data_IF_378697938553
#
_entry.id   IF_378697938553
#
_cell.length_a   1.000
_cell.length_b   1.000
_cell.length_c   1.000
_cell.angle_alpha   90.00
_cell.angle_beta   90.00
_cell.angle_gamma   90.00
#
_symmetry.space_group_name_H-M   'P 1'
#
loop_
_entity.id
_entity.type
_entity.pdbx_description
1 polymer ?
#
# COMPACT_ATOMS: atom_id res chain seq x y z
N UNK A 1 -28.27 15.50 15.27
CA UNK A 1 -28.36 14.10 13.82
C UNK A 1 -27.70 15.33 12.93
N UNK A 2 -26.46 15.14 12.34
CA UNK A 2 -25.70 15.79 11.67
C UNK A 2 -26.10 15.24 9.94
N UNK A 3 -26.86 16.57 9.42
CA UNK A 3 -27.09 15.95 7.53
C UNK A 3 -25.93 15.44 6.90
N UNK A 4 -25.85 14.55 6.61
CA UNK A 4 -24.43 14.16 5.37
C UNK A 4 -24.77 14.76 4.31
N UNK A 5 -23.93 16.12 3.82
CA UNK A 5 -23.81 17.06 2.93
C UNK A 5 -23.96 16.35 1.71
N UNK A 6 -24.41 16.65 0.62
CA UNK A 6 -24.75 15.87 -1.20
C UNK A 6 -23.25 15.60 -0.77
N UNK A 7 -21.88 16.43 -0.63
CA UNK A 7 -20.82 16.43 -1.25
C UNK A 7 -19.76 15.45 -0.89
N UNK A 8 -19.90 15.12 0.51
CA UNK A 8 -19.55 13.57 1.19
C UNK A 8 -20.38 12.34 1.30
N UNK A 9 -21.68 12.84 0.95
CA UNK A 9 -22.48 11.18 0.23
C UNK A 9 -22.11 11.23 -1.15
N UNK A 10 -21.48 12.05 -2.33
CA UNK A 10 -20.92 11.43 -2.99
C UNK A 10 -19.73 11.06 -3.33
N UNK A 11 -18.89 11.83 -2.40
CA UNK A 11 -17.81 11.31 -2.33
C UNK A 11 -17.41 9.81 -1.56
N UNK A 12 -18.06 9.81 -0.35
CA UNK A 12 -18.14 8.30 0.03
C UNK A 12 -18.87 7.05 -1.01
N UNK A 13 -19.97 7.67 -1.47
CA UNK A 13 -20.41 6.41 -2.32
C UNK A 13 -19.74 6.25 -3.94
N UNK A 14 -19.00 6.98 -4.24
CA UNK A 14 -18.55 6.52 -5.87
C UNK A 14 -17.08 6.14 -5.25
N UNK A 15 -16.47 5.97 -4.42
CA UNK A 15 -15.18 5.54 -3.83
C UNK A 15 -16.02 4.07 -3.32
N UNK A 16 -16.97 4.10 -2.59
CA UNK A 16 -17.72 2.69 -1.99
C UNK A 16 -18.10 1.95 -3.42
N UNK A 17 -18.76 2.58 -4.41
CA UNK A 17 -19.08 1.59 -5.61
C UNK A 17 -18.03 0.99 -6.53
N UNK A 18 -17.31 1.91 -6.50
CA UNK A 18 -15.52 1.62 -7.55
C UNK A 18 -14.98 0.84 -6.47
N UNK A 19 -14.76 0.30 -5.43
CA UNK A 19 -13.93 -0.55 -4.63
C UNK A 19 -15.16 -1.93 -4.68
N UNK A 20 -16.85 -1.83 -4.62
CA UNK A 20 -17.31 -2.93 -4.75
C UNK A 20 -17.23 -3.28 -5.61
N UNK A 21 -17.57 -2.31 -6.44
CA UNK A 21 -17.08 -2.85 -8.27
C UNK A 21 -16.22 -3.64 -8.91
N UNK A 22 -14.61 -3.16 -8.16
CA UNK A 22 -13.70 -4.29 -8.33
C UNK A 22 -13.94 -5.33 -7.83
N UNK A 23 -14.52 -5.72 -6.68
CA UNK A 23 -14.83 -7.16 -6.19
C UNK A 23 -15.69 -7.35 -6.40
N UNK A 24 -17.19 -6.69 -6.53
CA UNK A 24 -17.66 -7.46 -6.94
C UNK A 24 -17.90 -8.13 -8.59
N UNK A 25 -17.18 -7.52 -9.19
CA UNK A 25 -17.29 -7.49 -10.88
C UNK A 25 -16.25 -8.81 -10.96
N UNK A 26 -15.52 -9.49 -9.80
CA UNK A 26 -14.79 -10.20 -9.58
C UNK A 26 -15.99 -11.18 -8.98
N UNK A 27 -16.61 -11.34 -8.33
CA UNK A 27 -17.98 -12.42 -7.41
C UNK A 27 -18.86 -12.84 -8.31
N UNK A 28 -19.44 -11.45 -8.97
CA UNK A 28 -20.84 -11.37 -10.15
C UNK A 28 -20.14 -11.99 -11.07
N UNK A 29 -18.81 -11.50 -11.76
CA UNK A 29 -18.70 -12.29 -13.06
C UNK A 29 -18.44 -13.95 -13.16
N UNK A 30 -18.34 -14.58 -12.37
CA UNK A 30 -17.46 -16.17 -12.39
C UNK A 30 -16.57 -15.55 -12.92
N UNK A 31 -15.59 -14.91 -12.82
CA UNK A 31 -14.42 -14.66 -13.33
C UNK A 31 -13.58 -15.09 -12.34
N UNK A 32 -13.67 -15.62 -11.41
CA UNK A 32 -13.05 -17.36 -10.86
C UNK A 32 -14.33 -18.20 -10.99
N UNK A 33 -14.48 -18.83 -12.14
CA UNK A 33 -14.92 -19.85 -12.22
C UNK A 33 -15.16 -21.03 -11.19
N UNK A 34 -17.00 -21.27 -11.06
CA UNK A 34 -17.27 -21.21 -9.49
C UNK A 34 -16.63 -22.23 -8.83
N UNK A 35 -15.40 -22.80 -8.97
CA UNK A 35 -14.51 -23.73 -8.02
C UNK A 35 -13.50 -22.71 -7.28
N UNK A 36 -13.25 -20.91 -7.67
CA UNK A 36 -12.39 -20.71 -7.42
C UNK A 36 -13.33 -18.91 -6.44
N UNK A 37 -14.26 -18.60 -6.70
CA UNK A 37 -14.95 -17.39 -5.70
C UNK A 37 -14.96 -18.00 -4.16
N UNK A 38 -14.66 -19.00 -3.59
CA UNK A 38 -14.40 -19.25 -2.39
C UNK A 38 -13.05 -19.07 -1.41
N UNK A 39 -12.19 -18.72 -2.92
CA UNK A 39 -10.71 -18.86 -2.41
C UNK A 39 -10.83 -17.15 -2.44
N UNK A 40 -10.81 -16.45 -2.67
CA UNK A 40 -10.77 -15.13 -2.97
C UNK A 40 -11.06 -14.29 -1.40
N UNK A 41 -12.71 -14.84 -1.02
CA UNK A 41 -12.92 -14.53 0.60
C UNK A 41 -12.44 -15.13 1.36
N UNK A 42 -11.69 -16.69 1.16
CA UNK A 42 -10.44 -16.97 1.88
C UNK A 42 -9.52 -16.52 1.96
N UNK A 43 -8.97 -16.03 0.85
CA UNK A 43 -7.53 -14.95 0.89
C UNK A 43 -7.67 -13.85 1.44
N UNK A 44 -8.94 -13.26 1.77
CA UNK A 44 -9.04 -12.12 2.14
C UNK A 44 -8.97 -12.40 3.66
N UNK A 45 -9.17 -13.20 4.46
CA UNK A 45 -9.17 -14.03 5.34
C UNK A 45 -8.14 -14.28 5.84
N UNK A 46 -7.20 -14.91 4.97
CA UNK A 46 -5.96 -15.46 5.33
C UNK A 46 -5.32 -14.21 5.59
N UNK A 47 -4.87 -13.32 4.92
CA UNK A 47 -4.20 -12.01 4.64
C UNK A 47 -4.60 -11.09 6.05
N UNK A 48 -6.29 -11.41 6.36
CA UNK A 48 -6.34 -10.78 7.71
C UNK A 48 -5.90 -11.07 9.16
N UNK A 49 -5.80 -12.46 8.81
CA UNK A 49 -5.61 -13.45 9.93
C UNK A 49 -3.55 -13.34 10.06
N UNK A 50 -3.08 -12.97 8.93
CA UNK A 50 -1.21 -13.02 9.20
C UNK A 50 -1.28 -11.92 9.84
N UNK A 51 -2.28 -10.43 9.63
CA UNK A 51 -2.36 -9.27 10.05
C UNK A 51 -2.68 -9.10 11.53
N UNK A 52 -3.70 -10.36 12.22
CA UNK A 52 -3.72 -10.38 13.62
C UNK A 52 -2.72 -11.06 14.46
N UNK A 53 -2.43 -12.05 13.76
CA UNK A 53 -0.82 -12.97 14.35
C UNK A 53 -0.23 -12.12 14.36
N UNK A 54 0.25 -11.12 13.39
CA UNK A 54 1.20 -9.80 13.61
C UNK A 54 1.03 -9.58 14.91
N UNK A 55 -0.04 -8.65 14.87
CA UNK A 55 -0.36 -8.12 15.72
C UNK A 55 -0.54 -8.28 17.24
N UNK A 56 -0.93 -9.63 17.18
CA UNK A 56 -0.87 -10.23 18.58
C UNK A 56 0.63 -11.31 18.92
N UNK A 57 1.73 -10.60 18.00
CA UNK A 57 3.13 -11.22 18.23
C UNK A 57 2.94 -12.67 18.10
N UNK A 58 1.95 -13.40 17.48
CA UNK A 58 2.29 -14.93 17.20
C UNK A 58 3.22 -15.30 15.64
N UNK A 59 3.46 -14.30 15.58
CA UNK A 59 4.38 -14.28 14.10
C UNK A 59 5.50 -13.00 13.74
N UNK A 60 6.73 -13.22 13.75
CA UNK A 60 7.71 -12.47 13.58
C UNK A 60 7.50 -11.61 11.73
N UNK A 61 7.92 -10.46 12.10
CA UNK A 61 7.90 -9.98 11.16
C UNK A 61 7.87 -10.26 9.68
N UNK A 62 9.24 -11.08 9.61
CA UNK A 62 9.81 -11.71 8.66
C UNK A 62 9.07 -13.23 7.78
N UNK A 63 8.19 -13.65 9.38
CA UNK A 63 7.03 -14.89 8.64
C UNK A 63 6.13 -14.19 8.02
N UNK A 64 5.43 -13.28 8.38
CA UNK A 64 4.40 -12.20 7.94
C UNK A 64 4.67 -11.86 6.22
N UNK A 65 5.79 -11.31 5.92
CA UNK A 65 6.50 -11.05 5.22
C UNK A 65 6.56 -12.08 4.06
N UNK A 66 6.78 -13.98 4.15
CA UNK A 66 6.90 -14.69 3.76
C UNK A 66 5.69 -15.15 3.52
N UNK A 67 4.86 -15.49 4.06
CA UNK A 67 3.81 -15.88 3.93
C UNK A 67 2.79 -14.78 3.00
N UNK A 68 2.74 -14.05 3.51
CA UNK A 68 2.12 -13.13 2.33
C UNK A 68 2.63 -12.81 1.27
N UNK A 69 3.70 -13.18 1.06
CA UNK A 69 4.08 -13.11 -0.25
C UNK A 69 3.64 -14.80 -0.86
N UNK A 70 3.51 -15.45 0.32
CA UNK A 70 3.03 -16.74 -0.72
C UNK A 70 1.94 -16.81 -0.97
N UNK A 71 0.59 -15.89 -0.13
CA UNK A 71 -0.41 -15.46 -0.67
C UNK A 71 -0.49 -14.92 -1.94
N UNK A 72 0.01 -14.06 -1.99
CA UNK A 72 0.14 -13.26 -2.93
C UNK A 72 0.43 -14.18 -4.68
N UNK A 73 1.44 -14.65 -4.14
CA UNK A 73 1.66 -15.57 -5.41
C UNK A 73 1.00 -16.72 -5.82
N UNK A 74 -0.08 -17.06 -4.48
CA UNK A 74 -1.22 -18.29 -5.38
C UNK A 74 -2.44 -17.72 -6.13
N UNK A 75 -2.81 -16.14 -6.48
CA UNK A 75 -3.38 -15.28 -6.92
C UNK A 75 -2.61 -15.45 -8.43
N UNK A 76 -3.91 -15.27 -9.17
CA UNK A 76 -3.29 -14.75 -10.70
C UNK A 76 -3.87 -13.42 -10.57
N UNK A 77 -3.25 -12.73 -10.17
CA UNK A 77 -2.94 -11.51 -9.79
C UNK A 77 -3.33 -10.49 -11.67
N UNK A 78 -2.64 -11.40 -12.64
CA UNK A 78 -2.63 -10.36 -13.96
C UNK A 78 -3.89 -10.75 -14.43
N UNK A 79 -4.70 -12.40 -14.31
CA UNK A 79 -6.26 -12.24 -14.34
C UNK A 79 -6.73 -11.52 -13.90
N UNK A 80 -6.73 -11.04 -12.26
CA UNK A 80 -7.66 -11.11 -12.17
C UNK A 80 -7.48 -8.80 -12.20
N UNK A 81 -6.36 -8.50 -12.79
CA UNK A 81 -6.14 -7.06 -13.06
C UNK A 81 -6.70 -6.98 -14.55
N UNK A 82 -6.94 -7.57 -15.07
CA UNK A 82 -7.55 -8.03 -16.48
C UNK A 82 -8.73 -7.50 -16.35
N UNK A 83 -9.50 -8.60 -15.31
CA UNK A 83 -10.93 -8.74 -15.19
C UNK A 83 -11.54 -6.71 -15.00
N UNK A 84 -10.78 -6.00 -14.15
CA UNK A 84 -11.15 -4.54 -14.05
C UNK A 84 -11.15 -3.47 -14.83
N UNK A 85 -11.88 -3.23 -14.98
CA UNK A 85 -12.22 -2.00 -15.86
C UNK A 85 -12.21 -0.49 -15.61
N UNK A 86 -10.82 -0.62 -15.48
CA UNK A 86 -9.94 0.68 -15.19
C UNK A 86 -9.70 2.53 -15.72
N UNK A 87 -10.31 2.31 -16.70
CA UNK A 87 -11.12 3.15 -17.45
C UNK A 87 -12.64 3.73 -17.39
N UNK A 88 -13.48 2.66 -17.28
CA UNK A 88 -14.61 3.28 -16.22
C UNK A 88 -14.40 3.52 -14.91
N UNK A 89 -13.52 2.88 -13.90
CA UNK A 89 -13.57 2.96 -12.69
C UNK A 89 -12.97 4.76 -12.36
N UNK A 90 -11.58 5.07 -13.31
CA UNK A 90 -10.99 6.33 -13.16
C UNK A 90 -11.34 7.34 -13.56
N UNK A 91 -11.92 6.98 -14.92
CA UNK A 91 -12.83 8.88 -15.38
C UNK A 91 -13.06 9.82 -14.48
N UNK A 92 -13.59 9.65 -13.45
CA UNK A 92 -13.86 11.12 -12.58
C UNK A 92 -12.52 11.04 -11.56
N UNK A 93 -12.08 10.44 -11.63
CA UNK A 93 -10.96 10.51 -10.42
C UNK A 93 -10.09 11.29 -10.82
N UNK A 94 -10.11 12.74 -9.96
CA UNK A 94 -9.63 13.72 -10.17
C UNK A 94 -8.11 13.25 -9.83
N UNK A 95 -6.62 13.51 -10.54
CA UNK A 95 -5.14 13.65 -9.68
C UNK A 95 -5.20 14.54 -9.20
N UNK A 96 -3.94 14.45 -7.84
CA UNK A 96 -3.02 16.10 -7.62
C UNK A 96 -2.33 15.88 -8.41
N UNK A 97 -1.45 17.66 -8.82
CA UNK A 97 -0.64 17.73 -9.27
C UNK A 97 0.95 17.46 -8.69
N UNK A 98 0.75 17.57 -7.72
CA UNK A 98 1.85 17.04 -6.65
C UNK A 98 1.22 15.83 -5.42
N UNK A 99 1.98 14.70 -5.69
CA UNK A 99 1.93 13.86 -4.61
C UNK A 99 0.79 12.59 -4.82
N UNK A 100 -0.32 12.03 -4.11
CA UNK A 100 -0.70 10.62 -4.25
C UNK A 100 -2.12 11.30 -3.58
N UNK A 101 -3.27 10.93 -4.17
CA UNK A 101 -4.50 11.13 -3.61
C UNK A 101 -4.89 9.53 -3.48
N UNK A 102 -5.09 9.64 -1.98
CA UNK A 102 -5.70 8.24 -1.33
C UNK A 102 -7.07 7.95 -1.75
N UNK A 103 -7.51 7.08 -2.14
CA UNK A 103 -9.03 6.36 -2.20
C UNK A 103 -9.23 5.60 -1.25
N UNK A 104 -10.02 5.70 -0.46
CA UNK A 104 -10.62 4.59 0.79
C UNK A 104 -11.92 3.63 0.33
N UNK A 105 -12.06 2.34 0.96
CA UNK A 105 -13.11 2.05 0.54
C UNK A 105 -13.58 1.00 1.33
N UNK A 106 -14.51 0.61 1.50
CA UNK A 106 -15.00 -0.49 2.79
C UNK A 106 -15.05 -1.99 2.13
N UNK A 107 -15.25 -3.11 2.94
CA UNK A 107 -15.62 -4.11 2.65
C UNK A 107 -17.24 -4.72 2.89
N UNK A 108 -17.54 -3.74 3.74
CA UNK A 108 -18.96 -4.38 4.31
C UNK A 108 -20.18 -5.00 3.57
N UNK A 109 -20.05 -4.74 2.50
CA UNK A 109 -21.17 -5.12 1.52
C UNK A 109 -20.39 -6.46 1.05
N UNK A 110 -19.16 -7.17 1.36
CA UNK A 110 -18.60 -8.59 1.04
C UNK A 110 -19.14 -9.54 1.32
N UNK A 111 -20.02 -10.71 1.16
CA UNK A 111 -20.67 -11.69 1.77
C UNK A 111 -19.25 -12.79 2.10
N UNK A 112 -19.28 -13.00 3.09
CA UNK A 112 -17.73 -13.91 3.45
C UNK A 112 -16.42 -12.94 3.96
N UNK A 113 -16.38 -11.31 3.67
CA UNK A 113 -15.05 -10.62 3.77
C UNK A 113 -15.13 -10.74 5.19
N UNK A 114 -14.37 -10.17 6.38
CA UNK A 114 -14.45 -10.04 7.44
C UNK A 114 -14.46 -8.51 8.16
N UNK A 115 -15.76 -8.44 9.25
CA UNK A 115 -16.46 -7.53 9.52
C UNK A 115 -14.89 -6.68 10.33
N UNK A 116 -13.87 -7.09 10.69
CA UNK A 116 -12.96 -6.38 11.80
C UNK A 116 -11.68 -6.61 11.11
N UNK A 117 -10.89 -5.69 10.13
CA UNK A 117 -9.79 -5.79 9.61
C UNK A 117 -8.34 -5.41 10.66
N UNK A 118 -7.07 -6.43 10.75
CA UNK A 118 -6.05 -6.18 10.93
C UNK A 118 -5.17 -5.18 10.55
N UNK A 119 -5.73 -5.15 9.53
CA UNK A 119 -4.90 -3.50 8.49
C UNK A 119 -5.95 -2.76 8.23
N UNK A 120 -5.47 -1.40 7.70
CA UNK A 120 -5.97 -0.39 7.06
C UNK A 120 -6.02 -0.39 5.77
N UNK A 121 -6.49 -0.32 4.52
CA UNK A 121 -6.41 -0.48 2.85
C UNK A 121 -6.68 1.04 2.28
N UNK A 122 -5.78 1.05 1.47
CA UNK A 122 -5.65 2.23 0.20
C UNK A 122 -5.93 1.78 -1.02
N UNK A 123 -6.09 2.88 -1.93
CA UNK A 123 -5.65 2.96 -2.94
C UNK A 123 -4.60 4.00 -3.36
N UNK A 124 -3.95 4.05 -3.79
CA UNK A 124 -2.70 5.39 -4.10
C UNK A 124 -3.07 5.75 -5.89
N UNK A 125 -3.42 6.65 -6.00
CA UNK A 125 -3.48 7.59 -7.57
C UNK A 125 -3.16 8.50 -7.45
N UNK A 126 -1.84 8.19 -8.66
CA UNK A 126 -1.16 9.59 -8.71
C UNK A 126 -0.99 10.01 -11.21
N UNK A 127 -0.77 11.11 -10.80
CA UNK A 127 -0.41 11.42 -12.17
C UNK A 127 1.30 10.85 -12.66
N UNK A 128 1.59 11.07 -14.33
CA UNK A 128 3.01 10.49 -14.16
C UNK A 128 3.79 11.52 -14.05
N UNK A 129 5.07 11.12 -13.02
CA UNK A 129 5.87 11.76 -12.63
C UNK A 129 5.74 12.51 -10.99
N UNK A 130 4.49 12.00 -10.34
CA UNK A 130 4.00 12.00 -9.28
C UNK A 130 4.48 10.75 -8.10
N UNK A 131 4.37 11.06 -7.05
CA UNK A 131 5.10 9.36 -6.12
C UNK A 131 4.10 9.78 -4.42
N UNK A 132 4.25 8.34 -4.23
CA UNK A 132 4.45 8.01 -2.89
C UNK A 132 5.51 8.33 -2.56
N UNK A 133 6.13 9.48 -1.96
CA UNK A 133 7.20 10.37 -1.14
C UNK A 133 7.79 9.42 -0.77
N UNK A 134 9.11 9.42 -0.58
CA UNK A 134 9.87 8.58 0.40
C UNK A 134 9.56 8.79 1.85
N UNK A 135 9.53 7.84 2.24
CA UNK A 135 8.75 7.65 3.92
C UNK A 135 9.35 6.04 4.36
N UNK A 136 9.68 6.21 5.85
CA UNK A 136 9.87 4.84 6.24
C UNK A 136 8.71 4.72 7.16
N UNK A 137 8.52 3.33 7.61
CA UNK A 137 7.48 2.89 9.02
C UNK A 137 7.78 2.78 10.20
N UNK A 138 7.37 3.28 11.38
CA UNK A 138 6.98 2.97 12.56
C UNK A 138 6.04 2.47 12.81
N UNK A 139 6.47 1.09 13.56
CA UNK A 139 5.63 -0.35 14.15
C UNK A 139 4.25 -0.19 13.33
N UNK A 140 4.79 -0.57 11.98
CA UNK A 140 4.08 -1.08 11.16
C UNK A 140 4.53 -2.23 10.02
N UNK A 141 3.43 -2.61 9.46
CA UNK A 141 3.97 -3.61 8.12
C UNK A 141 2.94 -3.09 7.15
N UNK A 142 3.67 -2.97 5.82
CA UNK A 142 2.67 -2.55 4.46
C UNK A 142 3.33 -3.70 3.45
N UNK A 143 2.26 -3.64 2.76
CA UNK A 143 2.00 -4.79 1.20
C UNK A 143 1.83 -3.58 0.20
N UNK A 144 2.23 -3.38 -0.94
CA UNK A 144 1.63 -3.01 -2.38
C UNK A 144 1.66 -3.91 -3.35
N UNK A 145 0.67 -3.77 -3.97
CA UNK A 145 0.59 -4.07 -5.48
C UNK A 145 -0.28 -3.55 -6.29
N UNK A 146 1.11 -3.56 -7.19
CA UNK A 146 0.36 -2.68 -8.65
C UNK A 146 -0.75 -2.95 -9.25
N UNK A 147 -1.72 -2.16 -9.27
CA UNK A 147 -2.75 -2.11 -9.83
C UNK A 147 -3.17 -1.74 -11.20
N UNK A 148 -2.29 -0.95 -11.37
CA UNK A 148 -2.04 0.04 -13.44
C UNK A 148 -1.32 0.68 -13.03
N UNK A 149 -0.62 0.96 -14.24
CA UNK A 149 0.22 1.73 -15.18
C UNK A 149 2.10 1.05 -14.21
N UNK A 150 2.94 1.81 -14.53
CA UNK A 150 4.38 1.91 -14.22
C UNK A 150 4.93 2.56 -12.68
N UNK A 151 5.81 1.95 -12.31
CA UNK A 151 6.65 2.83 -11.28
C UNK A 151 7.78 2.83 -11.44
N UNK A 152 8.63 3.54 -10.82
CA UNK A 152 10.19 3.44 -10.42
C UNK A 152 10.15 3.01 -9.11
N UNK A 153 10.30 2.34 -8.62
CA UNK A 153 10.17 1.50 -6.86
C UNK A 153 11.36 1.22 -6.72
N UNK A 154 11.68 2.36 -5.48
CA UNK A 154 12.93 2.39 -4.65
C UNK A 154 12.64 2.01 -3.25
N UNK A 155 13.34 0.95 -2.90
CA UNK A 155 13.15 0.32 -1.15
C UNK A 155 14.61 0.56 -0.37
N UNK A 156 14.60 1.00 0.33
CA UNK A 156 15.85 0.81 1.51
C UNK A 156 15.56 0.35 2.77
N UNK A 157 16.94 -0.66 3.21
CA UNK A 157 16.69 -1.22 5.04
C UNK A 157 17.26 -0.11 5.34
N UNK A 158 16.45 0.14 7.18
CA UNK A 158 16.71 0.88 7.97
C UNK A 158 17.78 0.86 8.79
N UNK A 159 18.45 1.05 8.95
CA UNK A 159 19.91 0.36 10.01
C UNK A 159 19.95 1.33 11.32
N UNK A 160 19.85 2.61 11.24
CA UNK A 160 20.12 3.59 12.49
C UNK A 160 19.03 5.08 12.25
N UNK A 161 18.56 4.95 13.16
CA UNK A 161 18.44 6.22 13.61
C UNK A 161 18.97 7.48 14.44
N UNK A 162 19.38 8.64 14.21
CA UNK A 162 19.97 9.78 13.98
C UNK A 162 18.63 10.59 14.83
N UNK A 163 18.93 12.42 15.56
CA UNK A 163 18.45 12.87 16.09
C UNK A 163 17.84 14.09 14.67
N UNK A 164 18.75 13.94 13.75
CA UNK A 164 18.19 14.54 12.58
C UNK A 164 18.10 13.68 10.79
N UNK A 165 18.86 12.56 11.22
CA UNK A 165 18.82 11.62 9.82
C UNK A 165 18.45 10.08 10.31
N UNK A 166 18.21 9.56 9.29
CA UNK A 166 18.66 8.06 9.28
C UNK A 166 19.35 7.30 8.13
N UNK A 167 20.04 6.32 8.56
CA UNK A 167 21.08 5.81 8.01
C UNK A 167 20.39 4.25 7.30
N UNK A 168 20.24 4.54 5.71
CA UNK A 168 19.56 3.66 5.24
C UNK A 168 21.28 2.90 4.03
N UNK A 169 20.34 2.01 3.77
CA UNK A 169 21.22 0.69 2.55
C UNK A 169 19.90 0.77 1.38
N UNK A 170 20.52 1.25 0.21
CA UNK A 170 19.51 0.60 -0.66
C UNK A 170 19.46 -0.73 -1.07
N UNK A 171 17.88 -1.09 -0.57
CA UNK A 171 18.24 -2.69 -1.57
C UNK A 171 17.39 -3.28 -2.70
N UNK A 172 16.34 -2.17 -2.99
CA UNK A 172 15.99 -1.83 -4.27
C UNK A 172 15.68 -0.95 -5.49
N UNK A 173 16.06 -0.88 -6.37
CA UNK A 173 15.66 0.12 -7.39
C UNK A 173 15.63 -0.59 -8.76
N UNK A 174 14.19 -0.54 -9.30
CA UNK A 174 13.73 -1.28 -10.53
C UNK A 174 12.23 -0.58 -10.90
N UNK A 175 11.91 -1.06 -12.14
CA UNK A 175 10.92 -0.66 -12.45
C UNK A 175 9.84 -1.92 -12.23
N UNK A 176 8.66 -1.21 -11.37
CA UNK A 176 7.71 -2.49 -11.04
C UNK A 176 6.17 -1.96 -12.45
N UNK A 177 5.48 -2.69 -12.57
CA UNK A 177 4.62 -3.07 -13.59
C UNK A 177 3.07 -3.66 -12.95
N UNK A 178 2.05 -3.94 -13.54
CA UNK A 178 1.04 -4.09 -12.92
C UNK A 178 1.16 -5.75 -12.79
N UNK A 179 0.54 -5.71 -11.27
CA UNK A 179 0.47 -7.60 -10.63
C UNK A 179 1.60 -7.71 -9.92
N UNK A 180 2.83 -6.98 -9.81
CA UNK A 180 3.77 -6.22 -9.42
C UNK A 180 3.35 -6.45 -8.03
N UNK A 181 4.08 -6.88 -6.80
CA UNK A 181 4.37 -6.29 -5.48
C UNK A 181 5.33 -5.96 -4.45
N UNK A 182 5.18 -5.45 -3.34
CA UNK A 182 6.37 -5.14 -2.56
C UNK A 182 5.39 -5.24 -1.12
N UNK A 183 6.76 -5.53 -0.30
CA UNK A 183 6.26 -5.64 1.41
C UNK A 183 7.12 -4.74 2.13
N UNK A 184 6.87 -4.38 2.95
CA UNK A 184 7.67 -3.58 3.63
C UNK A 184 7.67 -3.46 5.44
N UNK A 185 8.48 -3.70 6.22
CA UNK A 185 8.32 -3.67 7.71
C UNK A 185 9.25 -3.27 8.80
N UNK A 186 9.23 -3.14 10.02
CA UNK A 186 10.53 -2.37 10.45
C UNK A 186 11.88 -3.14 10.57
N UNK A 187 11.57 -3.95 9.96
CA UNK A 187 13.17 -4.85 9.93
C UNK A 187 13.39 -5.21 8.83
N UNK A 188 12.88 -5.09 7.54
CA UNK A 188 13.54 -5.18 6.13
C UNK A 188 12.61 -3.71 5.33
N UNK A 189 13.24 -3.57 4.62
CA UNK A 189 12.58 -2.52 3.45
C UNK A 189 11.82 -1.43 3.60
N UNK A 190 12.49 -0.80 4.80
CA UNK A 190 11.39 -0.27 5.82
C UNK A 190 11.04 1.03 4.90
N UNK A 191 12.28 1.59 4.43
CA UNK A 191 11.72 2.79 3.12
C UNK A 191 11.56 2.70 2.31
N UNK A 192 10.62 3.34 1.23
CA UNK A 192 10.28 3.17 -0.18
C UNK A 192 10.03 4.56 -0.61
N UNK A 193 9.85 4.29 -1.74
CA UNK A 193 9.82 5.41 -2.62
C UNK A 193 9.09 5.02 -3.71
N UNK A 194 7.68 5.05 -4.24
CA UNK A 194 7.29 4.71 -5.86
C UNK A 194 6.20 6.03 -6.50
N UNK A 195 7.89 6.26 -7.93
CA UNK A 195 7.34 7.19 -8.70
C UNK A 195 6.52 6.82 -9.58
N UNK A 196 5.41 7.24 -10.15
CA UNK A 196 4.37 7.04 -11.37
C UNK A 196 5.44 7.32 -12.60
N UNK A 197 5.74 6.57 -13.69
CA UNK A 197 6.38 6.99 -14.58
C UNK A 197 5.16 6.26 -16.12
N UNK A 198 3.93 6.32 -15.31
CA UNK A 198 2.95 6.26 -16.42
C UNK A 198 1.52 7.04 -15.97
N UNK A 199 1.32 7.58 -16.92
CA UNK A 199 0.02 8.46 -16.36
C UNK A 199 -1.52 7.35 -15.92
N UNK A 200 -2.34 7.67 -15.51
CA UNK A 200 -2.86 7.08 -14.61
C UNK A 200 -2.62 5.68 -13.72
N UNK A 201 -1.62 6.12 -12.53
CA UNK A 201 -0.77 4.67 -11.88
C UNK A 201 -1.47 4.49 -10.35
N UNK A 202 -1.67 3.56 -10.23
CA UNK A 202 -2.46 2.89 -9.18
C UNK A 202 -2.01 1.74 -8.11
N UNK A 203 -1.79 1.91 -7.16
CA UNK A 203 -1.36 1.05 -6.07
C UNK A 203 -2.20 0.85 -5.00
N UNK A 204 -2.40 -0.64 -4.85
CA UNK A 204 -3.24 -0.72 -3.81
C UNK A 204 -2.15 -1.17 -2.50
N UNK A 205 -2.73 -0.38 -1.13
CA UNK A 205 -1.70 -1.02 -0.49
C UNK A 205 -2.73 -1.06 0.96
N UNK A 206 -1.67 -2.04 1.89
CA UNK A 206 -2.23 -2.93 3.05
C UNK A 206 -1.74 -2.23 4.07
N UNK A 207 -1.84 -1.96 5.26
CA UNK A 207 -1.28 -1.07 6.79
C UNK A 207 -1.34 -1.88 7.88
N UNK A 208 -0.71 -2.86 8.56
CA UNK A 208 -0.92 -3.71 9.55
C UNK A 208 -0.06 -2.56 10.50
N UNK A 209 -1.13 -1.83 11.58
CA UNK A 209 -0.69 -0.37 12.23
C UNK A 209 -0.43 -1.42 13.67
N UNK A 210 0.51 -0.50 14.41
CA UNK A 210 0.93 -1.00 16.17
C UNK A 210 0.80 -2.70 16.09
N UNK A 211 2.03 -2.70 14.85
CA UNK A 211 2.61 -4.89 15.01
C UNK A 211 3.53 -5.18 16.14
N UNK A 212 4.00 -3.91 17.24
CA UNK A 212 4.70 -4.09 18.41
C UNK A 212 4.43 -3.43 19.00
N UNK A 213 3.31 -4.05 20.11
CA UNK A 213 3.04 -2.75 21.02
C UNK A 213 3.62 -2.44 22.42
N UNK A 214 4.09 -1.18 22.86
CA UNK A 214 5.04 -0.83 23.85
C UNK A 214 6.08 -0.67 23.28
N UNK A 215 6.36 -0.45 22.13
CA UNK A 215 7.93 0.06 21.34
C UNK A 215 8.19 1.13 21.95
N UNK A 216 7.53 2.02 21.83
CA UNK A 216 7.80 3.14 22.84
C UNK A 216 8.07 4.66 21.88
N UNK A 217 7.78 3.82 20.56
CA UNK A 217 7.78 4.78 19.32
C UNK A 217 6.73 4.93 18.67
N UNK A 218 6.28 6.32 18.24
CA UNK A 218 5.18 6.56 17.58
C UNK A 218 4.59 6.02 16.23
N UNK A 219 3.55 4.85 16.82
CA UNK A 219 3.11 4.08 15.02
C UNK A 219 2.79 5.03 13.98
N UNK A 220 3.39 5.64 13.11
CA UNK A 220 3.13 6.22 11.59
C UNK A 220 4.81 6.33 10.66
N UNK A 221 4.36 7.17 9.71
CA UNK A 221 5.13 7.77 9.00
C UNK A 221 6.92 8.17 9.08
N UNK A 222 7.98 8.11 8.61
CA UNK A 222 8.98 8.68 9.18
C UNK A 222 9.39 9.53 7.87
N UNK A 223 9.15 10.94 7.17
CA UNK A 223 9.27 11.41 6.07
C UNK A 223 11.07 11.82 5.93
N UNK A 224 11.82 11.29 5.00
CA UNK A 224 13.09 11.45 4.68
C UNK A 224 13.25 11.70 3.31
N UNK A 225 14.71 12.29 3.13
CA UNK A 225 15.27 12.86 2.00
C UNK A 225 16.35 11.74 1.82
N UNK A 226 16.56 10.46 0.62
CA UNK A 226 16.97 9.85 0.24
C UNK A 226 17.86 9.72 -0.80
N UNK A 227 18.41 10.91 -0.96
CA UNK A 227 19.87 11.68 -1.71
C UNK A 227 20.32 12.33 -0.70
N UNK A 228 20.50 12.25 0.33
CA UNK A 228 21.40 12.60 1.44
C UNK A 228 22.93 12.06 1.66
N UNK A 229 23.76 12.25 2.47
CA UNK A 229 25.18 12.38 2.55
C UNK A 229 25.20 10.47 2.41
N UNK A 230 26.38 10.46 0.98
CA UNK A 230 26.70 9.16 0.94
C UNK A 230 27.77 8.89 1.95
N UNK A 231 27.90 7.70 2.87
CA UNK A 231 28.79 6.98 2.98
C UNK A 231 29.23 5.37 2.92
N UNK A 232 30.51 5.53 3.19
CA UNK A 232 30.87 4.11 3.00
C UNK A 232 29.90 3.00 2.99
N UNK A 233 30.53 1.83 2.31
CA UNK A 233 29.96 1.18 1.87
C UNK A 233 28.61 0.85 0.90
N UNK A 234 28.28 2.56 0.77
CA UNK A 234 27.26 2.23 -0.21
C UNK A 234 25.81 2.60 0.75
N UNK A 235 26.13 2.98 1.89
CA UNK A 235 25.29 3.69 2.59
C UNK A 235 24.76 5.21 2.90
N UNK A 236 23.64 5.33 3.31
CA UNK A 236 22.93 6.90 2.82
C UNK A 236 22.67 7.46 4.27
N UNK A 237 22.77 8.95 4.66
CA UNK A 237 22.80 8.93 5.75
C UNK A 237 21.57 10.35 5.51
N UNK A 238 20.00 9.66 5.43
CA UNK A 238 19.41 10.50 4.56
C UNK A 238 18.76 11.65 6.27
N UNK A 239 18.53 12.75 5.07
CA UNK A 239 18.24 13.78 6.54
C UNK A 239 16.21 13.54 6.86
N UNK A 240 15.77 13.58 7.81
CA UNK A 240 14.61 13.61 8.37
C UNK A 240 13.74 14.97 7.53
N UNK A 241 12.67 14.88 6.99
CA UNK A 241 12.23 16.09 6.63
C UNK A 241 10.95 15.84 7.14
N UNK A 242 9.91 16.77 6.55
CA UNK A 242 8.39 16.39 6.76
C UNK A 242 7.53 16.07 5.58
N UNK A 243 6.56 16.08 6.34
CA UNK A 243 5.29 15.81 4.78
C UNK A 243 5.24 16.20 3.40
N UNK A 244 5.49 18.13 4.00
CA UNK A 244 5.39 18.70 2.59
C UNK A 244 5.98 19.30 2.01
N UNK A 245 7.64 19.11 3.05
CA UNK A 245 9.18 18.85 1.94
C UNK A 245 9.20 17.90 1.58
N UNK A 246 8.78 16.90 1.65
CA UNK A 246 8.68 15.17 0.83
C UNK A 246 7.88 15.58 -0.38
N UNK A 247 6.72 15.95 -0.16
CA UNK A 247 5.84 16.37 -1.48
C UNK A 247 6.85 17.46 -2.40
N UNK A 248 7.58 18.72 -1.74
CA UNK A 248 7.30 19.83 -2.78
C UNK A 248 8.49 18.88 -3.27
N UNK A 249 9.89 18.01 -2.76
CA UNK A 249 11.48 17.78 -3.62
C UNK A 249 10.63 16.47 -4.35
N UNK A 250 9.27 15.72 -3.81
CA UNK A 250 9.49 14.07 -4.80
C UNK A 250 8.11 14.13 -5.43
N UNK A 251 6.86 14.69 -5.05
CA UNK A 251 5.45 14.85 -4.91
C UNK A 251 5.47 14.64 -6.40
#
# INVERSE_FOLDING_TARGET
MDMLSRRSFTQGTLGSLLTFSLLETLYERDAFGADTAPDVSRWFADVNQLGWDLKEQQISQADWRSKLEELLAKVDLPALLKSIDFDKLTKNVTLPDAGARSLRFSFTQIEGAPQKLAYGKQVFAMKKGCSVVPHGHNNMATAFIILQGKFRGKHYDRLADEAKHVVIRPTIDREFGPAEYSTVTDEKDNVHWFKAESEGAFIFNLHAMNITPGKGVPTGRIYLDPNGEKLDDGLIRARRINHDEATKLYG
#
